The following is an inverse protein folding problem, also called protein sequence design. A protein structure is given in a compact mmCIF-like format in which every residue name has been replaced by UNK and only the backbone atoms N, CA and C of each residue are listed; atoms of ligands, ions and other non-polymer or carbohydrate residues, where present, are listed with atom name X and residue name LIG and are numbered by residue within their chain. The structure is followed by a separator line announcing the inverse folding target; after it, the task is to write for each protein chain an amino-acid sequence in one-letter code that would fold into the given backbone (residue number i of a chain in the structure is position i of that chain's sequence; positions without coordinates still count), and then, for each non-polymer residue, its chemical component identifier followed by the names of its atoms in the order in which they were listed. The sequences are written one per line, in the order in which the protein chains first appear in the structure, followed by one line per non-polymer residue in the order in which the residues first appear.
data_IF_882428033276
#
_entry.id   IF_882428033276
#
_cell.length_a   1.000
_cell.length_b   1.000
_cell.length_c   1.000
_cell.angle_alpha   90.00
_cell.angle_beta   90.00
_cell.angle_gamma   90.00
#
_symmetry.space_group_name_H-M   'P 1'
#
loop_
_entity.id
_entity.type
_entity.pdbx_description
1 polymer ?
#
# COMPACT_ATOMS: atom_id res chain seq x y z
N UNK A 1 -3.37 7.76 24.52
CA UNK A 1 -2.43 8.94 23.51
C UNK A 1 -2.91 8.63 22.39
N UNK A 2 -2.77 10.25 21.19
CA UNK A 2 -3.78 9.70 20.35
C UNK A 2 -2.94 8.50 19.45
N UNK A 3 -3.70 8.20 18.69
CA UNK A 3 -2.67 7.29 17.56
C UNK A 3 -2.06 8.72 16.34
N UNK A 4 -0.65 8.36 16.24
CA UNK A 4 -0.14 9.01 15.13
C UNK A 4 -0.56 8.56 13.57
N UNK A 5 -1.22 9.28 12.59
CA UNK A 5 -1.21 8.72 11.72
C UNK A 5 -0.68 9.41 10.35
N UNK A 6 0.39 8.46 9.74
CA UNK A 6 1.19 9.42 8.35
C UNK A 6 0.49 9.37 7.25
N UNK A 7 0.43 10.52 6.63
CA UNK A 7 -0.45 11.03 5.38
C UNK A 7 0.26 11.50 4.17
N UNK A 8 0.22 11.15 3.55
CA UNK A 8 0.91 11.89 2.03
C UNK A 8 -0.25 12.38 1.21
N UNK A 9 0.03 13.80 0.88
CA UNK A 9 -0.77 14.79 0.61
C UNK A 9 0.00 15.18 -1.20
N UNK A 10 -1.08 14.84 -1.63
CA UNK A 10 -0.39 14.95 -3.06
C UNK A 10 -1.55 15.44 -4.68
N UNK A 11 -1.02 15.61 -5.54
CA UNK A 11 -1.92 16.29 -6.78
C UNK A 11 -1.87 14.70 -7.62
N UNK A 12 -2.54 13.94 -8.21
CA UNK A 12 -2.48 12.64 -9.12
C UNK A 12 -2.03 13.05 -10.85
N UNK A 13 -1.69 11.91 -11.44
CA UNK A 13 -0.67 11.90 -12.15
C UNK A 13 -1.18 12.80 -13.16
N UNK A 14 -2.81 12.97 -13.14
CA UNK A 14 -3.04 13.79 -14.41
C UNK A 14 -2.91 15.32 -14.16
N UNK A 15 -3.18 15.67 -13.40
CA UNK A 15 -2.30 17.09 -12.97
C UNK A 15 -1.49 17.49 -12.84
N UNK A 16 -1.18 18.57 -14.19
CA UNK A 16 0.17 19.03 -14.74
C UNK A 16 0.57 20.37 -13.20
N UNK A 17 -0.10 20.19 -11.92
CA UNK A 17 0.09 21.46 -10.86
C UNK A 17 -0.21 22.74 -11.03
N UNK A 18 -1.33 23.10 -11.63
CA UNK A 18 -1.97 24.79 -12.47
C UNK A 18 -2.13 25.27 -10.88
N UNK A 19 -2.21 26.46 -10.78
CA UNK A 19 -2.07 27.30 -9.70
C UNK A 19 -3.21 26.70 -8.97
N UNK A 20 -4.72 26.37 -9.83
CA UNK A 20 -5.57 26.13 -8.92
C UNK A 20 -5.52 24.75 -8.52
N UNK A 21 -4.82 24.22 -8.72
CA UNK A 21 -4.72 22.59 -8.47
C UNK A 21 -4.17 22.48 -7.16
N UNK A 22 -2.77 23.68 -6.89
CA UNK A 22 -1.97 23.87 -6.10
C UNK A 22 -2.74 24.28 -4.95
N UNK A 23 -3.56 25.99 -5.20
CA UNK A 23 -4.31 26.32 -4.28
C UNK A 23 -5.50 25.03 -3.56
N UNK A 24 -5.95 23.96 -3.81
CA UNK A 24 -6.58 22.41 -3.47
C UNK A 24 -5.75 22.30 -2.82
N UNK A 25 -4.52 21.51 -3.26
CA UNK A 25 -3.49 21.31 -2.39
C UNK A 25 -2.77 21.74 -1.09
N UNK A 26 -2.72 22.93 -1.52
CA UNK A 26 -2.43 23.74 -0.01
C UNK A 26 -3.63 23.96 0.97
N UNK A 27 -4.83 23.55 0.44
CA UNK A 27 -5.66 24.10 1.43
C UNK A 27 -5.91 22.31 2.35
N UNK A 28 -6.06 21.14 1.47
CA UNK A 28 -5.81 19.74 1.81
C UNK A 28 -4.58 19.89 2.89
N UNK A 29 -3.66 19.99 2.39
CA UNK A 29 -2.28 20.13 3.41
C UNK A 29 -2.58 20.63 4.70
N UNK A 30 -3.10 21.67 4.53
CA UNK A 30 -3.21 22.70 6.19
C UNK A 30 -4.45 21.94 6.79
N UNK A 31 -5.37 21.55 5.89
CA UNK A 31 -6.57 20.77 7.26
C UNK A 31 -6.26 19.45 7.80
N UNK A 32 -5.46 18.75 6.82
CA UNK A 32 -4.71 18.09 7.33
C UNK A 32 -4.17 17.63 8.38
N UNK A 33 -2.84 18.79 8.35
CA UNK A 33 -2.04 19.04 9.27
C UNK A 33 -3.06 19.35 10.59
N UNK A 34 -3.98 20.08 10.49
CA UNK A 34 -4.80 20.44 11.63
C UNK A 34 -6.38 19.54 11.92
N UNK A 35 -6.32 18.51 11.93
CA UNK A 35 -6.71 17.29 11.95
C UNK A 35 -7.05 17.41 13.76
N UNK A 36 -7.94 17.02 14.18
CA UNK A 36 -7.91 17.42 15.82
C UNK A 36 -7.97 15.94 16.03
N UNK A 37 -8.19 14.90 15.39
CA UNK A 37 -8.44 13.28 16.21
C UNK A 37 -8.46 12.32 14.87
N UNK A 38 -7.66 11.78 14.02
CA UNK A 38 -6.29 11.20 14.88
C UNK A 38 -5.08 12.60 14.70
N UNK A 39 -4.35 12.32 15.38
CA UNK A 39 -2.81 13.26 15.26
C UNK A 39 -2.56 12.94 13.79
N UNK A 40 -1.52 14.21 13.58
CA UNK A 40 -1.05 13.62 11.70
C UNK A 40 0.29 13.80 11.48
N UNK A 41 1.08 12.70 10.88
CA UNK A 41 2.14 13.34 9.97
C UNK A 41 1.92 13.72 8.97
N UNK A 42 2.12 14.87 7.88
CA UNK A 42 1.87 15.07 7.25
C UNK A 42 3.46 15.05 5.88
N UNK A 43 3.15 14.27 4.51
CA UNK A 43 4.52 14.52 4.02
C UNK A 43 3.65 15.00 2.35
N UNK A 44 4.28 16.20 1.99
CA UNK A 44 3.69 16.51 0.81
C UNK A 44 4.44 16.36 -0.23
N UNK A 45 3.67 15.52 -1.26
CA UNK A 45 4.18 14.89 -3.01
C UNK A 45 4.81 15.73 -3.42
N UNK A 46 5.61 15.61 -4.47
CA UNK A 46 5.94 16.57 -5.59
C UNK A 46 5.19 16.19 -6.67
N UNK A 47 4.74 17.07 -7.59
CA UNK A 47 3.71 16.88 -8.67
C UNK A 47 4.63 16.16 -9.60
N UNK A 48 3.82 15.46 -9.62
CA UNK A 48 4.24 13.90 -11.11
C UNK A 48 4.81 12.80 -10.17
N UNK A 49 4.30 12.70 -8.96
CA UNK A 49 4.68 11.42 -8.13
C UNK A 49 3.73 10.25 -8.63
N UNK A 50 4.50 9.01 -8.33
CA UNK A 50 3.37 8.35 -8.42
C UNK A 50 2.63 7.91 -8.10
N UNK A 51 1.27 7.10 -8.87
CA UNK A 51 0.03 6.56 -7.97
C UNK A 51 0.40 6.18 -6.70
N UNK A 52 -0.64 6.11 -6.27
CA UNK A 52 -0.96 6.12 -4.98
C UNK A 52 -0.72 4.84 -4.42
N UNK A 53 -1.13 3.55 -5.07
CA UNK A 53 -0.81 2.13 -5.34
C UNK A 53 1.06 2.07 -4.68
N UNK A 54 1.96 3.18 -5.95
CA UNK A 54 2.95 2.86 -5.69
C UNK A 54 3.41 3.39 -4.73
N UNK A 55 3.20 4.88 -3.73
CA UNK A 55 3.35 5.26 -3.14
C UNK A 55 3.10 4.80 -1.98
N UNK A 56 2.22 3.73 -1.52
CA UNK A 56 1.67 2.86 -0.56
C UNK A 56 3.09 1.70 -0.45
N UNK A 57 3.54 1.27 -1.41
CA UNK A 57 4.09 0.37 -1.04
C UNK A 57 5.81 0.79 -0.98
N UNK A 58 5.91 2.08 -0.72
CA UNK A 58 7.20 2.68 0.22
C UNK A 58 6.98 2.06 1.15
N UNK A 59 5.81 2.09 1.89
CA UNK A 59 5.75 1.49 3.76
C UNK A 59 5.90 2.90 4.87
N UNK A 60 5.96 4.02 3.98
CA UNK A 60 5.85 5.22 4.69
C UNK A 60 4.90 5.75 5.77
N UNK A 61 3.90 6.02 4.64
CA UNK A 61 2.61 6.48 5.08
C UNK A 61 1.47 5.21 5.22
N UNK A 62 0.71 5.98 6.05
CA UNK A 62 -0.53 5.42 6.37
C UNK A 62 -2.04 5.53 5.74
N UNK A 63 -1.99 6.51 5.11
CA UNK A 63 -3.44 7.29 4.09
C UNK A 63 -2.09 8.04 3.13
N UNK A 64 -2.90 7.97 2.10
CA UNK A 64 -2.82 8.87 0.84
C UNK A 64 -3.79 9.47 0.29
N UNK A 65 -3.68 10.68 0.23
CA UNK A 65 -5.03 11.55 -0.46
C UNK A 65 -4.18 12.49 -1.50
N UNK A 66 -4.76 12.22 -2.40
CA UNK A 66 -4.62 13.29 -4.21
C UNK A 66 -6.13 13.78 -4.11
N UNK A 67 -5.49 14.99 -5.13
CA UNK A 67 -6.58 15.94 -5.51
C UNK A 67 -6.67 15.30 -6.96
N UNK A 68 -7.56 15.25 -7.60
CA UNK A 68 -7.57 14.98 -9.27
C UNK A 68 -8.79 14.70 -9.41
N UNK A 69 -8.69 13.92 -10.99
CA UNK A 69 -9.77 13.66 -11.67
C UNK A 69 -10.80 12.63 -11.53
N UNK A 70 -12.27 12.24 -12.01
CA UNK A 70 -13.14 11.06 -12.36
C UNK A 70 -13.59 11.34 -13.40
N UNK A 71 -13.93 10.40 -14.25
CA UNK A 71 -14.49 10.44 -15.44
C UNK A 71 -16.17 11.21 -14.58
N UNK A 72 -16.21 11.54 -15.56
CA UNK A 72 -17.79 12.16 -15.55
C UNK A 72 -18.17 13.64 -14.53
N UNK A 73 -17.20 13.85 -14.07
CA UNK A 73 -16.87 15.32 -13.14
C UNK A 73 -16.21 16.41 -13.71
N UNK A 74 -16.70 17.64 -13.80
CA UNK A 74 -16.33 19.03 -14.40
C UNK A 74 -14.88 19.50 -13.26
N UNK A 75 -15.64 18.60 -12.24
CA UNK A 75 -14.85 19.36 -10.48
C UNK A 75 -14.10 18.39 -10.05
N UNK A 76 -12.46 18.71 -9.70
CA UNK A 76 -11.90 18.17 -9.18
C UNK A 76 -11.99 17.53 -7.68
N UNK A 77 -11.77 16.03 -7.16
CA UNK A 77 -11.72 15.17 -6.25
C UNK A 77 -10.92 14.96 -5.51
N UNK A 78 -11.37 14.67 -4.44
CA UNK A 78 -10.24 14.06 -2.96
C UNK A 78 -10.08 12.73 -3.56
N UNK A 79 -9.27 11.31 -4.22
CA UNK A 79 -8.98 10.23 -4.06
C UNK A 79 -8.32 9.89 -2.68
N UNK A 80 -8.83 8.85 -2.05
CA UNK A 80 -8.24 7.96 -1.06
C UNK A 80 -7.86 6.83 -0.76
N UNK A 81 -6.83 6.57 -0.50
CA UNK A 81 -6.21 5.21 -0.16
C UNK A 81 -5.73 4.59 0.93
N UNK A 82 -6.16 3.88 1.56
CA UNK A 82 -5.37 3.24 2.87
C UNK A 82 -4.06 2.50 2.62
N UNK A 83 -3.02 2.68 2.82
CA UNK A 83 -1.69 1.92 2.40
C UNK A 83 -1.93 0.70 3.73
N UNK A 84 -2.56 0.51 4.63
CA UNK A 84 -2.33 -0.11 5.83
C UNK A 84 -3.27 -1.14 5.16
N UNK A 85 -4.52 -1.17 4.78
CA UNK A 85 -5.56 -2.14 3.67
C UNK A 85 -5.39 -2.54 2.60
N UNK A 86 -4.47 -1.38 1.86
CA UNK A 86 -3.83 -1.56 0.68
C UNK A 86 -5.25 -1.52 -0.50
N UNK A 87 -6.22 -0.77 0.02
CA UNK A 87 -7.19 -0.35 -1.02
C UNK A 87 -7.62 1.06 -0.95
N UNK A 88 -8.52 1.91 -1.96
CA UNK A 88 -9.31 2.69 -1.65
C UNK A 88 -10.12 3.00 -1.12
N UNK A 89 -10.55 4.31 -0.13
CA UNK A 89 -11.62 4.92 0.56
C UNK A 89 -12.25 5.54 -0.26
N UNK A 90 -13.36 5.93 0.24
CA UNK A 90 -14.55 6.64 -0.29
C UNK A 90 -13.90 8.28 -1.06
N UNK A 91 -14.11 7.99 -1.81
CA UNK A 91 -13.95 9.55 -2.68
C UNK A 91 -14.71 10.96 -2.26
N UNK A 92 -14.06 12.06 -2.22
CA UNK A 92 -14.89 13.49 -1.77
C UNK A 92 -14.84 14.61 -2.68
N UNK A 93 -15.58 15.68 -2.48
CA UNK A 93 -15.62 16.70 -3.44
C UNK A 93 -14.29 17.15 -2.77
N UNK A 94 -13.91 18.22 -3.76
CA UNK A 94 -13.03 19.09 -3.69
C UNK A 94 -13.35 20.05 -2.47
N UNK A 95 -14.59 20.04 -1.81
CA UNK A 95 -14.89 20.83 -1.02
C UNK A 95 -14.11 20.61 0.79
N UNK A 96 -13.98 19.13 0.52
CA UNK A 96 -13.95 18.43 1.62
C UNK A 96 -11.95 18.79 1.60
N UNK A 97 -11.01 19.28 0.82
CA UNK A 97 -10.00 19.53 1.12
C UNK A 97 -9.66 20.62 2.50
N UNK A 98 -10.95 21.61 2.70
CA UNK A 98 -10.88 22.54 4.13
C UNK A 98 -11.46 22.00 5.33
N UNK A 99 -11.82 20.51 5.63
CA UNK A 99 -12.65 19.83 6.55
C UNK A 99 -11.37 19.32 7.13
N UNK A 100 -11.42 19.89 8.57
CA UNK A 100 -10.46 19.58 9.57
C UNK A 100 -10.61 18.46 10.02
N UNK A 101 -11.94 17.56 10.14
CA UNK A 101 -12.53 16.26 10.23
C UNK A 101 -12.41 15.40 9.25
N UNK A 102 -11.68 15.66 7.93
CA UNK A 102 -11.41 14.98 7.56
C UNK A 102 -10.77 13.47 7.47
N UNK A 103 -9.81 13.74 8.24
CA UNK A 103 -8.89 12.80 8.26
C UNK A 103 -9.97 11.78 9.49
N UNK A 104 -10.38 12.32 10.39
CA UNK A 104 -10.95 11.54 11.21
C UNK A 104 -12.19 10.61 10.78
N UNK A 105 -12.81 10.94 9.21
CA UNK A 105 -13.77 10.12 8.92
C UNK A 105 -12.87 8.94 7.75
N UNK A 106 -11.65 9.67 7.51
CA UNK A 106 -11.17 8.52 6.80
C UNK A 106 -10.55 7.54 7.94
N UNK A 107 -10.17 7.86 8.80
CA UNK A 107 -9.41 6.91 9.59
C UNK A 107 -10.91 5.87 10.61
N UNK A 108 -12.14 6.28 10.37
CA UNK A 108 -12.87 5.86 10.92
C UNK A 108 -13.47 4.66 9.92
N UNK A 109 -13.49 5.15 8.56
CA UNK A 109 -13.60 3.84 7.69
C UNK A 109 -12.44 2.71 7.89
N UNK A 110 -10.82 3.19 7.78
CA UNK A 110 -10.26 2.15 8.08
C UNK A 110 -10.40 1.09 9.39
N UNK A 111 -10.87 1.99 10.45
CA UNK A 111 -11.25 0.85 11.52
C UNK A 111 -12.01 0.22 11.48
N UNK A 112 -13.38 0.66 10.82
CA UNK A 112 -14.57 -0.07 10.23
C UNK A 112 -14.30 -1.43 9.69
N UNK A 113 -13.54 -1.40 8.55
CA UNK A 113 -13.00 -1.78 7.49
C UNK A 113 -12.21 -3.05 9.00
N UNK A 114 -11.23 -2.72 9.54
CA UNK A 114 -10.27 -3.71 10.69
C UNK A 114 -11.44 -4.17 11.18
N UNK A 115 -12.45 -3.56 12.03
CA UNK A 115 -13.70 -4.26 12.95
C UNK A 115 -14.40 -4.94 11.77
N UNK A 116 -14.28 -5.14 10.58
CA UNK A 116 -15.15 -5.91 9.83
C UNK A 116 -14.48 -7.03 9.08
N UNK A 117 -13.26 -7.38 9.63
CA UNK A 117 -12.13 -8.19 9.25
C UNK A 117 -10.97 -8.00 8.54
N UNK A 118 -10.76 -6.84 7.70
CA UNK A 118 -10.17 -6.48 7.00
C UNK A 118 -8.33 -6.49 7.98
N UNK A 119 -7.80 -7.29 7.04
CA UNK A 119 -5.91 -7.66 7.75
C UNK A 119 -5.23 -6.79 7.16
N UNK A 120 -4.74 -5.97 8.38
CA UNK A 120 -3.55 -4.99 8.08
C UNK A 120 -2.17 -5.57 7.22
N UNK A 121 -1.39 -4.60 6.77
CA UNK A 121 -0.62 -5.07 5.41
C UNK A 121 0.59 -5.20 6.77
N UNK A 122 1.35 -6.22 6.77
CA UNK A 122 2.58 -6.11 7.30
C UNK A 122 3.60 -4.92 7.02
N UNK A 123 4.02 -4.05 7.35
CA UNK A 123 5.14 -2.74 7.00
C UNK A 123 6.15 -4.22 6.60
N UNK A 124 7.03 -4.51 5.74
CA UNK A 124 8.23 -4.31 5.22
C UNK A 124 8.67 -3.31 5.53
N UNK A 125 9.43 -2.68 6.80
CA UNK A 125 10.45 -1.89 6.55
C UNK A 125 11.96 -2.61 6.13
N UNK A 126 11.48 -1.08 4.33
CA UNK A 126 13.18 -1.30 3.92
C UNK A 126 13.66 -0.54 4.85
N UNK A 127 15.02 -1.10 5.30
CA UNK A 127 15.80 -0.17 6.16
C UNK A 127 16.39 0.76 4.92
N UNK A 128 16.71 2.05 5.28
CA UNK A 128 17.15 2.78 4.17
C UNK A 128 18.43 2.45 3.85
N UNK A 129 19.35 1.52 4.89
CA UNK A 129 20.91 0.55 4.16
C UNK A 129 20.35 0.39 3.59
N UNK A 130 19.59 -0.32 2.82
CA UNK A 130 19.55 -1.29 1.41
C UNK A 130 19.13 -0.58 0.35
N UNK A 131 18.64 0.82 0.23
CA UNK A 131 18.24 1.73 -0.77
C UNK A 131 19.74 2.20 -1.46
N UNK A 132 20.61 2.12 -0.80
CA UNK A 132 22.15 2.30 -1.45
C UNK A 132 23.28 1.18 -2.05
N UNK A 133 22.49 0.06 -1.85
CA UNK A 133 23.38 -1.10 -2.03
C UNK A 133 22.74 -1.69 -3.86
N UNK A 134 21.44 -1.37 -4.30
CA UNK A 134 21.35 -2.13 -5.41
C UNK A 134 22.05 -1.58 -6.67
N UNK A 135 22.95 -0.81 -7.19
CA UNK A 135 23.72 -0.64 -7.76
C UNK A 135 24.87 -0.96 -7.87
N UNK A 136 25.07 -2.56 -7.41
CA UNK A 136 26.16 -3.13 -7.78
C UNK A 136 25.47 -4.89 -7.14
N UNK A 137 25.79 -5.83 -8.55
CA UNK A 137 26.03 -6.90 -8.61
C UNK A 137 24.58 -7.24 -8.71
N UNK A 138 23.82 -7.81 -10.29
CA UNK A 138 23.31 -8.96 -10.02
C UNK A 138 23.54 -10.25 -9.30
N UNK A 139 22.63 -10.69 -8.48
CA UNK A 139 22.44 -12.27 -8.13
C UNK A 139 21.38 -12.72 -7.65
N UNK A 140 20.92 -13.27 -9.14
CA UNK A 140 19.54 -14.09 -9.12
C UNK A 140 19.92 -15.06 -8.47
N UNK A 141 18.71 -15.18 -6.88
CA UNK A 141 19.06 -16.29 -5.90
C UNK A 141 17.30 -17.16 -6.21
N UNK A 142 17.81 -18.05 -6.82
CA UNK A 142 16.61 -19.23 -7.42
C UNK A 142 16.38 -19.12 -6.09
N UNK A 143 15.30 -19.04 -5.50
CA UNK A 143 14.66 -19.53 -3.88
C UNK A 143 13.94 -21.16 -4.54
N UNK A 144 14.67 -21.97 -4.34
CA UNK A 144 14.10 -23.23 -5.18
C UNK A 144 13.28 -23.72 -3.94
N UNK A 145 12.26 -23.94 -4.12
CA UNK A 145 11.32 -25.02 -3.61
C UNK A 145 10.16 -25.69 -4.11
N UNK A 146 10.15 -27.02 -4.62
CA UNK A 146 9.15 -27.53 -4.79
C UNK A 146 9.41 -29.12 -3.74
N UNK A 147 9.09 -28.76 -2.87
CA UNK A 147 8.58 -30.14 -1.90
C UNK A 147 8.07 -31.76 -2.53
N UNK A 148 8.86 -32.33 -2.27
CA UNK A 148 8.07 -33.91 -3.25
C UNK A 148 6.76 -34.28 -3.38
N UNK A 149 6.34 -34.22 -4.84
CA UNK A 149 5.19 -34.97 -5.11
C UNK A 149 5.64 -36.42 -5.74
N UNK A 150 5.33 -37.53 -4.76
CA UNK A 150 4.78 -38.71 -5.41
C UNK A 150 6.13 -39.53 -6.12
N UNK A 151 6.57 -40.28 -5.14
CA UNK A 151 6.60 -41.71 -5.63
C UNK A 151 5.39 -42.60 -5.89
N UNK A 152 5.02 -43.06 -6.82
CA UNK A 152 4.31 -43.88 -7.33
C UNK A 152 4.58 -43.98 -9.19
N UNK A 153 5.22 -44.15 -9.78
CA UNK A 153 5.38 -45.56 -10.83
C UNK A 153 6.25 -46.47 -11.22
N UNK A 154 5.98 -47.84 -10.85
CA UNK A 154 6.35 -48.55 -11.91
C UNK A 154 7.76 -48.85 -12.36
N UNK A 155 8.78 -49.71 -11.75
CA UNK A 155 9.83 -50.44 -12.03
C UNK A 155 9.49 -52.07 -10.99
N UNK A 156 9.05 -52.33 -12.47
CA UNK A 156 8.40 -53.85 -12.49
C UNK A 156 10.04 -54.76 -11.65
N UNK A 157 9.54 -55.37 -10.28
CA UNK A 157 10.58 -56.67 -9.93
C UNK A 157 10.47 -57.65 -10.78
N UNK A 158 12.08 -57.40 -11.08
CA UNK A 158 12.83 -59.02 -11.10
C UNK A 158 13.98 -59.12 -10.52
N UNK A 159 14.09 -59.37 -9.73
CA UNK A 159 14.92 -60.11 -8.77
C UNK A 159 14.53 -61.18 -7.33
N UNK A 160 14.69 -62.56 -8.30
CA UNK A 160 14.30 -63.88 -7.28
C UNK A 160 15.46 -63.91 -6.38
N UNK A 161 15.08 -64.33 -5.32
CA UNK A 161 15.97 -64.81 -4.36
C UNK A 161 15.44 -66.32 -3.45
N UNK A 162 15.98 -67.07 -3.80
CA UNK A 162 15.94 -68.66 -3.20
C UNK A 162 16.04 -68.58 -2.24
N UNK A 163 15.04 -68.89 -1.25
CA UNK A 163 14.32 -69.68 0.07
C UNK A 163 15.48 -70.63 -0.37
N UNK A 164 16.46 -70.67 0.77
CA UNK A 164 17.47 -72.88 1.15
C UNK A 164 16.90 -72.47 2.15
N UNK A 165 16.18 -73.80 2.42
CA UNK A 165 15.90 -74.79 3.47
C UNK A 165 16.48 -75.97 3.64
N UNK A 166 17.26 -76.49 4.55
CA UNK A 166 18.19 -77.34 4.44
C UNK A 166 17.21 -79.19 4.99
N UNK A 167 17.34 -79.87 4.40
CA UNK A 167 17.63 -81.45 4.44
C UNK A 167 19.00 -82.15 3.98
#
# INVERSE_FOLDING_TARGET
QGELVRIAVGLSGDLDGKADDKAVLDRLERSTTASPTPLTEVRRLRVGAAAAETVCREGIDDLVITVGYIPDRDEPVLLTRDCLLDRDLGTRAEAAADDPDLVGVLWREHQQAIDDGARVRRRLRVSPKVRTGLIAGTAVLVIGTAVALLIVSSVRRDTVVISVSPQ
#
